data_IF_867972283428
#
_entry.id   IF_867972283428
#
_cell.length_a   1.000
_cell.length_b   1.000
_cell.length_c   1.000
_cell.angle_alpha   90.00
_cell.angle_beta   90.00
_cell.angle_gamma   90.00
#
_symmetry.space_group_name_H-M   'P 1'
#
loop_
_entity.id
_entity.type
_entity.pdbx_description
1 polymer ?
#
# COMPACT_ATOMS: atom_id res chain seq x y z
N UNK A 1 5.21 1.08 -17.13
CA UNK A 1 6.04 1.22 -15.19
C UNK A 1 4.37 0.42 -14.73
N UNK A 2 4.46 -0.12 -13.44
CA UNK A 2 3.86 -0.98 -12.66
C UNK A 2 3.59 0.04 -11.45
N UNK A 3 2.26 -0.71 -11.08
CA UNK A 3 2.33 0.52 -8.88
C UNK A 3 1.54 -1.11 -8.67
N UNK A 4 0.85 -0.47 -7.71
CA UNK A 4 -0.39 -1.53 -6.47
C UNK A 4 -1.33 -0.47 -7.02
N UNK A 5 -2.42 -1.46 -7.09
CA UNK A 5 -3.96 -1.14 -6.70
C UNK A 5 -4.68 -1.84 -5.75
N UNK A 6 -5.20 -1.09 -4.93
CA UNK A 6 -6.00 -2.21 -3.73
C UNK A 6 -7.30 -2.86 -4.30
N UNK A 7 -6.96 -4.30 -3.84
CA UNK A 7 -7.25 -5.40 -3.95
C UNK A 7 -8.14 -6.16 -2.44
N UNK A 8 -9.72 -5.62 -2.94
CA UNK A 8 -10.54 -6.59 -1.54
C UNK A 8 -10.70 -7.98 -1.91
N UNK A 9 -10.08 -8.63 -1.37
CA UNK A 9 -10.54 -10.10 -1.00
C UNK A 9 -12.03 -10.43 -0.30
N UNK A 10 -12.48 -9.66 -0.01
CA UNK A 10 -14.11 -9.78 0.84
C UNK A 10 -14.28 -8.42 2.17
N UNK A 11 -15.23 -8.38 2.44
CA UNK A 11 -15.36 -7.26 3.40
C UNK A 11 -14.67 -6.92 4.54
N UNK A 12 -13.56 -7.74 4.76
CA UNK A 12 -12.72 -7.38 6.16
C UNK A 12 -12.29 -6.43 6.28
N UNK A 13 -11.64 -5.84 5.49
CA UNK A 13 -11.00 -4.35 5.51
C UNK A 13 -12.12 -3.31 5.93
N UNK A 14 -13.26 -3.21 5.91
CA UNK A 14 -14.24 -2.22 6.80
C UNK A 14 -14.34 -2.74 8.03
N UNK A 15 -13.91 -4.12 8.47
CA UNK A 15 -14.03 -3.95 9.73
C UNK A 15 -12.66 -4.06 10.37
N UNK A 16 -11.78 -4.13 10.00
CA UNK A 16 -10.32 -3.80 10.69
C UNK A 16 -9.71 -2.54 10.36
N UNK A 17 -10.40 -1.59 9.58
CA UNK A 17 -8.97 -0.40 9.39
C UNK A 17 -10.62 0.57 9.73
N UNK A 18 -10.02 1.91 10.38
CA UNK A 18 -11.16 3.00 10.71
C UNK A 18 -11.59 3.56 9.42
N UNK A 19 -10.80 3.60 8.49
CA UNK A 19 -11.32 3.69 6.88
C UNK A 19 -10.63 2.65 5.95
N UNK A 20 -11.69 1.82 5.28
CA UNK A 20 -11.04 1.11 4.64
C UNK A 20 -11.06 2.14 2.82
N UNK A 21 -9.70 1.42 2.34
CA UNK A 21 -9.23 2.34 0.18
C UNK A 21 -10.46 1.48 -0.26
N UNK A 22 -10.79 2.27 -1.03
CA UNK A 22 -11.65 1.75 -1.98
C UNK A 22 -10.89 0.40 -2.97
N UNK A 23 -11.42 -0.77 -3.91
CA UNK A 23 -11.01 -1.41 -4.93
C UNK A 23 -10.28 -0.74 -5.75
N UNK A 24 -9.70 -1.41 -6.71
CA UNK A 24 -8.74 -0.67 -7.49
C UNK A 24 -8.25 0.31 -7.12
N UNK A 25 -8.14 1.29 -6.13
CA UNK A 25 -7.58 2.73 -5.42
C UNK A 25 -6.01 2.61 -5.94
N UNK A 26 -5.24 3.35 -6.35
CA UNK A 26 -4.00 3.40 -5.98
C UNK A 26 -3.05 3.41 -4.75
N UNK A 27 -2.33 2.36 -4.68
CA UNK A 27 -1.51 2.33 -3.00
C UNK A 27 -0.07 2.38 -3.50
N UNK A 28 0.25 2.76 -1.96
CA UNK A 28 1.87 3.05 -1.32
C UNK A 28 1.76 2.14 -0.07
N UNK A 29 2.84 2.07 0.29
CA UNK A 29 3.70 1.27 1.97
C UNK A 29 2.67 2.10 2.82
N UNK A 30 3.15 3.52 2.64
CA UNK A 30 2.39 4.68 3.50
C UNK A 30 2.98 4.49 5.06
N UNK A 31 4.22 3.85 5.28
CA UNK A 31 5.06 3.59 5.99
C UNK A 31 5.45 5.24 6.88
N UNK A 32 5.70 6.05 6.19
CA UNK A 32 5.73 7.78 6.75
C UNK A 32 4.68 8.03 7.97
N UNK A 33 3.55 7.48 7.35
CA UNK A 33 2.78 7.74 8.32
C UNK A 33 2.53 7.46 9.89
N UNK A 34 3.42 6.44 9.98
CA UNK A 34 4.00 5.94 11.61
C UNK A 34 5.08 5.97 12.20
N UNK A 35 5.87 7.35 11.46
CA UNK A 35 7.16 7.73 12.05
C UNK A 35 7.87 8.34 13.28
N UNK A 36 6.62 8.54 14.10
CA UNK A 36 6.53 8.91 15.06
C UNK A 36 5.52 8.60 16.36
N UNK A 37 5.40 7.02 15.93
CA UNK A 37 4.21 6.32 16.69
C UNK A 37 5.27 4.97 17.81
N UNK A 38 4.59 5.36 18.49
CA UNK A 38 5.22 4.20 19.59
C UNK A 38 4.71 3.11 19.89
N UNK A 39 4.82 2.13 21.00
CA UNK A 39 4.68 1.34 21.36
C UNK A 39 2.56 1.28 21.69
N UNK A 40 2.34 2.44 22.67
CA UNK A 40 1.29 3.12 23.13
C UNK A 40 0.16 3.01 21.96
N UNK A 41 1.11 3.76 20.77
CA UNK A 41 0.02 3.63 19.99
C UNK A 41 -0.77 2.33 18.92
N UNK A 42 -0.05 1.74 19.05
CA UNK A 42 -0.31 0.33 18.50
C UNK A 42 -2.10 -0.57 19.14
N UNK A 43 -2.49 0.02 19.47
CA UNK A 43 -4.23 -0.53 19.77
C UNK A 43 -5.19 -0.30 19.18
N UNK A 44 -6.18 -1.43 18.82
CA UNK A 44 -6.80 -1.62 18.21
C UNK A 44 -6.77 -1.55 16.31
N UNK A 45 -7.59 -0.71 15.40
CA UNK A 45 -7.37 -0.66 14.63
C UNK A 45 -6.32 0.67 13.98
N UNK A 46 -5.72 1.02 14.90
CA UNK A 46 -4.43 1.91 14.98
C UNK A 46 -3.22 0.70 14.78
N UNK A 47 -3.65 -0.11 15.73
CA UNK A 47 -2.76 -1.66 15.43
C UNK A 47 -2.74 -2.27 14.08
N UNK A 48 -3.41 -2.43 13.47
CA UNK A 48 -4.03 -3.01 12.35
C UNK A 48 -3.49 -2.30 11.24
N UNK A 49 -4.01 -0.66 10.83
CA UNK A 49 -3.46 0.06 10.29
C UNK A 49 -1.73 -0.06 10.02
N UNK A 50 -1.19 0.05 11.30
CA UNK A 50 0.15 -0.20 11.36
C UNK A 50 0.90 -1.64 10.72
N UNK A 51 0.17 -2.57 11.37
CA UNK A 51 0.71 -3.93 11.04
C UNK A 51 0.29 -4.41 9.71
N UNK A 52 -0.22 -3.93 8.98
CA UNK A 52 -0.85 -4.74 7.63
C UNK A 52 -1.16 -4.07 6.78
N UNK A 53 -1.08 -2.39 6.97
CA UNK A 53 -2.06 -1.28 6.02
C UNK A 53 -1.27 -0.87 4.95
N UNK A 54 -1.93 -1.42 3.48
CA UNK A 54 -1.55 -0.65 2.98
C UNK A 54 -2.29 0.61 2.56
N UNK A 55 -1.71 2.06 2.24
CA UNK A 55 -2.44 3.18 2.00
C UNK A 55 -2.91 4.05 0.61
N UNK A 56 -4.05 3.47 0.39
CA UNK A 56 -4.46 4.33 -0.72
C UNK A 56 -3.97 5.88 -1.07
N UNK A 57 -3.97 5.84 -2.27
CA UNK A 57 -3.67 7.54 -2.36
C UNK A 57 -4.66 8.24 -2.96
N UNK A 58 -5.99 7.70 -2.87
CA UNK A 58 -7.13 8.83 -3.52
C UNK A 58 -7.98 8.93 -1.94
N UNK A 59 -8.26 7.84 -1.37
CA UNK A 59 -9.31 7.66 0.08
C UNK A 59 -8.26 8.39 1.25
N UNK A 60 -6.91 7.40 0.95
CA UNK A 60 -6.22 7.59 2.31
C UNK A 60 -6.52 6.62 3.00
N UNK A 61 -7.36 5.73 3.12
CA UNK A 61 -7.86 4.76 3.38
C UNK A 61 -6.75 3.49 3.41
N UNK A 62 -6.74 2.61 4.22
CA UNK A 62 -6.28 0.80 4.40
C UNK A 62 -6.37 -0.23 3.46
N UNK A 63 -6.02 -0.90 3.13
CA UNK A 63 -6.09 -1.86 2.61
C UNK A 63 -5.08 -3.37 2.90
N UNK A 64 -5.56 -4.62 3.04
CA UNK A 64 -4.62 -5.67 3.61
C UNK A 64 -3.93 -6.02 2.52
N UNK A 65 -4.36 -6.29 1.18
CA UNK A 65 -3.36 -6.77 0.00
C UNK A 65 -3.64 -5.36 -1.16
N UNK A 66 -2.87 -5.50 -1.97
CA UNK A 66 -2.77 -5.13 -2.81
C UNK A 66 -1.92 -6.11 -4.40
N UNK A 67 -1.92 -5.63 -5.18
CA UNK A 67 -1.88 -6.06 -6.50
C UNK A 67 -1.10 -5.45 -7.48
N UNK A 68 -0.40 -6.27 -8.44
CA UNK A 68 0.53 -5.71 -9.14
C UNK A 68 0.08 -5.25 -10.18
N UNK A 69 0.03 -4.24 -10.80
CA UNK A 69 -0.89 -3.42 -11.78
C UNK A 69 0.22 -2.39 -12.78
N UNK A 70 -0.48 -2.76 -14.47
CA UNK A 70 0.23 -1.25 -15.12
C UNK A 70 -0.07 -0.13 -14.89
N UNK A 71 0.67 0.98 -14.56
CA UNK A 71 0.14 2.45 -14.56
C UNK A 71 0.65 2.75 -16.26
N UNK A 72 -0.36 4.43 -16.27
CA UNK A 72 0.09 5.07 -17.48
C UNK A 72 1.35 6.59 -16.60
N UNK A 73 1.87 7.23 -17.41
CA UNK A 73 3.01 7.54 -17.17
C UNK A 73 1.92 9.09 -16.49
N UNK A 74 0.96 9.36 -17.29
CA UNK A 74 0.26 10.51 -16.79
C UNK A 74 -1.05 10.23 -15.19
N UNK A 75 -1.32 9.01 -15.24
CA UNK A 75 -2.00 8.60 -14.13
C UNK A 75 -0.84 8.31 -12.70
N UNK A 76 0.45 8.28 -12.91
CA UNK A 76 1.89 8.26 -12.14
C UNK A 76 2.10 9.73 -11.59
N UNK A 77 2.16 10.73 -12.85
CA UNK A 77 1.79 11.91 -12.50
C UNK A 77 1.17 12.58 -11.47
N UNK A 78 0.23 12.25 -11.80
CA UNK A 78 -1.39 12.56 -11.64
C UNK A 78 -1.55 12.04 -9.74
N UNK A 79 -0.89 11.07 -9.42
CA UNK A 79 -0.72 10.62 -8.17
C UNK A 79 0.22 10.93 -7.07
N UNK A 80 1.52 11.72 -7.74
CA UNK A 80 2.74 12.34 -6.70
C UNK A 80 1.94 13.89 -6.56
N UNK A 81 1.20 14.50 -7.71
CA UNK A 81 0.62 15.57 -7.50
C UNK A 81 -0.70 15.58 -6.01
N UNK A 82 -1.58 14.33 -6.04
CA UNK A 82 -2.23 13.89 -5.49
C UNK A 82 -1.84 14.43 -3.70
N UNK A 83 -0.44 13.31 -3.40
CA UNK A 83 -0.05 12.64 -2.52
C UNK A 83 0.73 14.06 -2.20
N UNK A 84 1.94 15.34 -3.12
CA UNK A 84 1.99 15.84 -2.41
C UNK A 84 0.87 17.02 -1.94
N UNK A 85 -0.41 16.78 -2.59
CA UNK A 85 -1.25 17.85 -1.83
C UNK A 85 -1.64 17.89 -0.53
N UNK A 86 -1.72 16.12 -0.13
CA UNK A 86 -2.21 15.31 0.76
C UNK A 86 -1.06 15.96 2.17
N UNK A 87 0.38 15.66 1.63
CA UNK A 87 1.63 15.85 2.71
C UNK A 87 0.92 17.54 3.03
N UNK A 88 0.68 18.48 2.56
CA UNK A 88 0.62 20.08 2.71
C UNK A 88 -0.53 19.70 3.62
N UNK A 89 -1.58 19.48 2.99
CA UNK A 89 -3.31 19.10 4.13
C UNK A 89 -3.45 19.01 5.29
N UNK A 90 -2.92 17.49 5.28
CA UNK A 90 -3.14 16.44 6.24
C UNK A 90 -1.83 16.62 7.43
N UNK A 91 -0.45 16.73 6.63
CA UNK A 91 0.76 16.56 7.37
C UNK A 91 1.15 17.98 7.51
N UNK A 92 1.12 19.26 7.43
CA UNK A 92 1.82 20.43 7.64
C UNK A 92 2.70 20.86 6.62
N UNK A 93 3.63 20.25 5.43
CA UNK A 93 4.26 20.20 4.83
C UNK A 93 3.91 22.05 3.89
N UNK A 94 5.38 22.49 4.47
CA UNK A 94 5.42 23.88 4.28
C UNK A 94 4.75 24.09 3.16
N UNK A 95 4.51 23.67 1.84
CA UNK A 95 4.09 23.70 0.61
C UNK A 95 4.26 23.15 -0.31
N UNK A 96 3.48 22.87 -1.61
CA UNK A 96 3.63 21.70 -2.71
C UNK A 96 4.58 21.42 -3.22
N UNK A 97 5.55 22.43 -3.61
CA UNK A 97 7.44 22.77 -3.95
C UNK A 97 7.90 21.47 -3.11
N UNK A 98 7.59 21.80 -1.69
CA UNK A 98 8.51 21.04 -0.54
C UNK A 98 8.18 19.82 -0.51
N UNK A 99 6.92 19.57 -0.77
CA UNK A 99 6.15 18.28 -0.62
C UNK A 99 6.15 17.50 -2.02
N UNK A 100 6.34 17.69 -2.85
CA UNK A 100 6.14 16.81 -4.61
C UNK A 100 7.42 16.03 -4.38
N UNK A 101 8.79 15.98 -4.22
CA UNK A 101 10.19 15.30 -4.20
C UNK A 101 9.80 14.63 -3.21
N UNK A 102 9.09 14.18 -1.91
CA UNK A 102 8.93 13.64 -0.93
C UNK A 102 7.42 12.21 -1.28
N UNK A 103 6.81 12.83 -2.17
CA UNK A 103 5.57 12.25 -2.93
C UNK A 103 6.49 11.22 -4.03
N UNK A 104 7.55 12.12 -4.54
CA UNK A 104 7.96 11.16 -5.91
C UNK A 104 8.90 10.04 -5.33
N UNK A 105 9.36 10.38 -4.12
CA UNK A 105 9.88 9.54 -3.14
C UNK A 105 9.36 8.22 -2.89
N UNK A 106 8.05 8.52 -2.46
CA UNK A 106 7.09 6.89 -1.90
C UNK A 106 6.19 6.33 -3.20
N UNK A 107 5.77 7.37 -4.03
CA UNK A 107 5.86 6.31 -5.18
C UNK A 107 6.85 6.10 -6.07
N UNK A 108 8.39 6.17 -5.55
CA UNK A 108 9.29 5.80 -6.78
C UNK A 108 9.43 4.19 -5.76
N UNK A 109 9.70 4.13 -4.29
CA UNK A 109 9.60 3.08 -3.65
C UNK A 109 8.38 2.19 -4.16
N UNK A 110 7.61 2.74 -4.03
CA UNK A 110 6.52 1.95 -4.45
C UNK A 110 6.53 1.18 -6.04
N UNK A 111 6.81 1.83 -7.34
CA UNK A 111 7.37 1.50 -8.00
C UNK A 111 8.35 0.65 -8.05
N UNK A 112 9.16 0.45 -7.60
CA UNK A 112 10.69 -0.24 -7.53
C UNK A 112 10.26 -1.48 -7.40
N UNK A 113 9.46 -1.50 -6.21
CA UNK A 113 8.91 -2.55 -5.84
C UNK A 113 8.30 -3.89 -6.40
N UNK A 114 7.37 -2.88 -7.07
CA UNK A 114 7.10 -3.54 -8.53
C UNK A 114 7.32 -4.06 -9.42
N UNK A 115 8.02 -3.34 -9.70
CA UNK A 115 8.73 -4.19 -10.89
C UNK A 115 9.54 -5.14 -10.81
N UNK A 116 9.74 -6.12 -9.51
CA UNK A 116 10.19 -6.81 -9.70
C UNK A 116 9.38 -8.17 -9.42
N UNK A 117 8.57 -7.49 -10.03
CA UNK A 117 7.26 -8.93 -9.63
C UNK A 117 6.15 -8.69 -11.26
N UNK A 118 5.53 -9.59 -11.29
CA UNK A 118 4.95 -9.94 -12.26
C UNK A 118 3.35 -9.39 -12.27
N UNK A 119 2.68 -8.64 -13.21
CA UNK A 119 1.35 -8.76 -13.22
C UNK A 119 0.35 -9.60 -12.37
N UNK A 120 -0.79 -8.94 -11.69
CA UNK A 120 -1.48 -9.43 -11.03
C UNK A 120 -0.65 -10.31 -9.64
N UNK A 121 0.50 -10.15 -9.21
CA UNK A 121 1.28 -10.82 -7.72
C UNK A 121 0.37 -9.71 -7.26
N UNK A 122 0.01 -10.42 -6.23
CA UNK A 122 -0.76 -9.73 -5.03
C UNK A 122 0.82 -9.67 -3.67
N UNK A 123 0.75 -8.56 -2.81
CA UNK A 123 1.65 -7.61 -1.98
C UNK A 123 0.97 -7.80 -1.15
N UNK A 124 1.63 -8.06 0.47
CA UNK A 124 1.13 -7.75 1.77
C UNK A 124 2.42 -7.28 2.13
N UNK A 125 2.08 -6.42 3.32
CA UNK A 125 3.21 -5.39 4.12
C UNK A 125 2.78 -5.96 5.62
N UNK A 126 3.94 -6.31 5.78
CA UNK A 126 3.96 -6.61 7.34
C UNK A 126 4.48 -5.85 8.06
N UNK A 127 4.68 -5.29 9.57
CA UNK A 127 5.61 -4.11 9.88
C UNK A 127 5.66 -4.28 11.70
N UNK A 128 7.05 -3.46 11.84
CA UNK A 128 7.21 -4.03 13.65
C UNK A 128 7.61 -2.75 13.88
N UNK A 129 7.53 -2.32 14.97
CA UNK A 129 8.41 -0.97 15.79
C UNK A 129 9.57 -2.30 16.40
N UNK A 130 11.32 -1.80 15.64
CA UNK A 130 12.93 -2.31 16.10
C UNK A 130 12.65 -0.95 17.23
N UNK A 131 13.70 -1.63 17.77
CA UNK A 131 14.43 -0.33 18.18
C UNK A 131 15.44 0.57 17.47
N UNK A 132 15.49 0.44 16.00
CA UNK A 132 16.10 1.15 15.37
C UNK A 132 14.96 2.38 14.30
N UNK A 133 13.36 1.60 15.25
CA UNK A 133 12.50 2.75 14.34
C UNK A 133 11.09 1.22 13.52
N UNK A 134 10.80 1.85 12.62
CA UNK A 134 10.05 0.77 11.33
C UNK A 134 10.70 0.24 10.71
N UNK A 135 10.26 -1.44 10.85
CA UNK A 135 11.03 -1.96 10.05
C UNK A 135 9.56 -2.63 9.20
N UNK A 136 10.13 -2.91 7.87
CA UNK A 136 8.85 -2.80 6.88
C UNK A 136 8.94 -4.45 6.47
N UNK A 137 8.36 -5.66 5.90
CA UNK A 137 8.87 -6.70 5.53
C UNK A 137 7.53 -6.69 4.46
N UNK A 138 7.97 -6.98 2.88
CA UNK A 138 6.84 -7.05 1.68
C UNK A 138 7.10 -8.56 1.26
N UNK A 139 6.03 -9.07 1.07
CA UNK A 139 5.80 -10.35 0.56
C UNK A 139 5.13 -10.52 -0.57
N UNK A 140 5.27 -11.12 -1.84
CA UNK A 140 4.90 -11.17 -2.98
C UNK A 140 3.59 -12.82 -2.73
N UNK A 141 2.63 -12.66 -3.31
CA UNK A 141 1.95 -14.04 -3.38
C UNK A 141 1.64 -13.73 -4.61
N UNK A 142 2.20 -15.00 -5.44
CA UNK A 142 2.13 -15.29 -6.67
C UNK A 142 0.84 -15.99 -6.93
N UNK A 143 -0.82 -15.66 -7.55
CA UNK A 143 -1.61 -16.22 -7.38
C UNK A 143 -1.11 -17.83 -8.39
N UNK A 144 -1.26 -19.02 -7.62
CA UNK A 144 -0.97 -20.20 -8.07
C UNK A 144 -1.72 -20.48 -9.18
N UNK A 145 -0.48 -20.89 -10.49
CA UNK A 145 -1.24 -21.72 -12.06
C UNK A 145 -2.06 -22.65 -11.70
N UNK A 146 -3.09 -22.24 -11.32
CA UNK A 146 -4.19 -23.21 -10.94
C UNK A 146 -4.38 -24.53 -12.40
N UNK A 147 -3.22 -25.22 -12.83
CA UNK A 147 -3.39 -26.32 -13.75
C UNK A 147 -4.71 -27.44 -13.56
N UNK A 148 -5.02 -27.11 -14.59
CA UNK A 148 -6.60 -27.92 -14.56
C UNK A 148 -6.09 -29.17 -14.66
N UNK A 149 -4.77 -29.81 -14.62
CA UNK A 149 -4.50 -30.92 -14.59
C UNK A 149 -4.35 -31.75 -12.77
N UNK A 150 -4.17 -30.59 -12.02
CA UNK A 150 -4.50 -30.85 -10.45
C UNK A 150 -6.03 -31.45 -10.55
N UNK A 151 -7.48 -31.10 -10.65
CA UNK A 151 -8.49 -31.54 -10.74
C UNK A 151 -8.57 -33.07 -11.98
N UNK A 152 -8.11 -32.98 -12.60
CA UNK A 152 -8.01 -34.93 -13.12
C UNK A 152 -7.12 -35.91 -11.90
N UNK A 153 -7.44 -35.67 -10.93
CA UNK A 153 -6.69 -36.29 -10.14
C UNK A 153 -7.50 -37.26 -9.25
N UNK A 154 -8.90 -37.49 -9.22
CA UNK A 154 -9.61 -38.16 -8.15
C UNK A 154 -10.69 -38.75 -9.92
N UNK A 155 -10.29 -40.31 -9.54
CA UNK A 155 -11.18 -41.04 -10.41
C UNK A 155 -12.24 -41.05 -10.03
#
# INVERSE_FOLDING_TARGET
>A
MKLAQVLRLDDSDENVFERAAQPGEWAISGGFAFSNWEEGDLVGQQRQAFTNGWMGLESFGRATFVVVTPISEEDYAALIDGLAIHFVEAWGAPGFEAARPVAEEELGHMREMCEDHDDNTLLIVERELVPAGLNEKFRAIVPGEAKIEDIAGHG
#
